data_IF_393795831662
#
_entry.id   IF_393795831662
#
_cell.length_a   1.000
_cell.length_b   1.000
_cell.length_c   1.000
_cell.angle_alpha   90.00
_cell.angle_beta   90.00
_cell.angle_gamma   90.00
#
_symmetry.space_group_name_H-M   'P 1'
#
loop_
_entity.id
_entity.type
_entity.pdbx_description
1 polymer ?
#
# COMPACT_ATOMS: atom_id res chain seq x y z
N UNK A 1 58.36 -2.98 0.46
CA UNK A 1 57.37 -3.26 1.82
C UNK A 1 56.40 -2.39 2.35
N UNK A 2 56.71 -1.32 2.12
CA UNK A 2 55.34 -0.16 2.47
C UNK A 2 54.61 -0.02 1.45
N UNK A 3 54.44 -0.13 0.08
CA UNK A 3 53.61 -0.48 -0.81
C UNK A 3 52.55 -1.03 -0.93
N UNK A 4 52.95 -2.43 -0.75
CA UNK A 4 52.42 -3.38 -0.75
C UNK A 4 51.19 -3.24 0.17
N UNK A 5 51.70 -2.94 1.79
CA UNK A 5 50.55 -2.59 2.78
C UNK A 5 49.50 -1.48 2.39
N UNK A 6 50.08 -0.72 1.58
CA UNK A 6 49.21 0.81 1.72
C UNK A 6 47.85 0.03 0.55
N UNK A 7 48.14 -0.43 -0.41
CA UNK A 7 47.42 -1.14 -1.56
C UNK A 7 46.03 -2.66 -0.81
N UNK A 8 46.91 -3.27 0.30
CA UNK A 8 45.86 -3.94 0.77
C UNK A 8 45.08 -3.62 1.95
N UNK A 9 45.18 -2.38 2.64
CA UNK A 9 44.52 -2.09 3.44
C UNK A 9 43.47 -1.33 2.65
N UNK A 10 43.67 -0.61 1.54
CA UNK A 10 42.62 0.18 0.87
C UNK A 10 41.57 -0.54 -0.22
N UNK A 11 42.18 -2.25 -0.34
CA UNK A 11 40.92 -3.18 -0.84
C UNK A 11 40.01 -3.59 0.19
N UNK A 12 40.69 -4.09 1.48
CA UNK A 12 40.29 -4.38 2.53
C UNK A 12 39.38 -2.94 2.69
N UNK A 13 39.06 -2.06 3.05
CA UNK A 13 38.26 -0.99 3.20
C UNK A 13 37.10 -1.03 2.49
N UNK A 14 37.89 -1.59 0.62
CA UNK A 14 36.38 -1.08 -0.10
C UNK A 14 35.71 -2.35 0.06
N UNK A 15 36.45 -3.62 0.28
CA UNK A 15 35.16 -4.63 0.27
C UNK A 15 34.79 -4.55 1.40
N UNK A 16 34.67 -3.90 2.64
CA UNK A 16 34.40 -4.41 3.72
C UNK A 16 33.32 -3.06 3.73
N UNK A 17 33.08 -1.78 3.05
CA UNK A 17 32.43 -0.43 2.42
C UNK A 17 31.47 -1.35 1.69
N UNK A 18 32.02 -1.92 0.83
CA UNK A 18 30.73 -2.49 0.05
C UNK A 18 29.83 -3.62 0.48
N UNK A 19 30.11 -4.21 1.49
CA UNK A 19 29.52 -5.46 2.16
C UNK A 19 29.03 -4.90 3.01
N UNK A 20 28.85 -3.45 3.92
CA UNK A 20 28.51 -2.73 4.71
C UNK A 20 27.24 -2.05 4.01
N UNK A 21 27.23 -1.39 3.11
CA UNK A 21 26.58 -0.68 2.05
C UNK A 21 25.43 -2.27 1.26
N UNK A 22 25.77 -3.00 0.93
CA UNK A 22 24.64 -4.41 0.41
C UNK A 22 24.02 -4.60 1.63
N UNK A 23 24.10 -4.39 3.45
CA UNK A 23 23.27 -4.96 4.10
C UNK A 23 22.61 -3.69 4.76
N UNK A 24 22.44 -2.91 4.58
CA UNK A 24 21.70 -1.78 4.99
C UNK A 24 20.14 -1.94 4.21
N UNK A 25 19.24 -2.35 5.22
CA UNK A 25 17.82 -2.18 4.23
C UNK A 25 17.62 -0.98 4.08
N UNK A 26 17.34 -1.36 2.56
CA UNK A 26 16.75 -0.32 1.36
C UNK A 26 15.24 0.29 2.17
N UNK A 27 15.69 1.82 2.18
CA UNK A 27 14.63 2.35 3.24
C UNK A 27 13.47 2.85 2.15
N UNK A 28 12.36 2.05 1.54
CA UNK A 28 11.26 2.01 1.04
C UNK A 28 10.75 3.08 1.46
N UNK A 29 10.81 4.46 0.69
CA UNK A 29 8.97 5.30 0.79
C UNK A 29 7.80 4.93 0.75
N UNK A 30 7.33 3.79 1.36
CA UNK A 30 6.43 2.80 1.28
C UNK A 30 4.95 4.51 1.83
N UNK A 31 3.87 4.26 0.92
CA UNK A 31 2.59 5.29 1.42
C UNK A 31 1.84 4.73 0.86
N UNK A 32 0.12 4.78 1.98
CA UNK A 32 -0.81 4.14 1.66
C UNK A 32 -1.81 6.03 1.08
N UNK A 33 -2.31 6.00 0.04
CA UNK A 33 -2.98 7.03 -0.10
C UNK A 33 -4.90 6.68 0.14
N UNK A 34 -5.43 7.28 0.42
CA UNK A 34 -6.95 7.43 0.82
C UNK A 34 -7.50 8.29 0.47
N UNK A 35 -8.50 8.31 -0.38
CA UNK A 35 -9.19 8.97 -1.49
C UNK A 35 -10.44 9.55 -0.39
N UNK A 36 -10.54 10.90 -0.42
CA UNK A 36 -11.99 11.37 0.30
C UNK A 36 -12.57 11.56 -0.67
N UNK A 37 -13.69 11.19 0.00
CA UNK A 37 -15.27 10.35 -0.91
C UNK A 37 -15.85 11.98 -1.42
N UNK A 38 -15.88 13.03 -1.04
CA UNK A 38 -16.53 14.25 -0.64
C UNK A 38 -16.07 14.88 -2.13
N UNK A 39 -14.85 14.78 -2.54
CA UNK A 39 -13.85 15.20 -3.60
C UNK A 39 -14.19 14.31 -4.66
N UNK A 40 -15.06 13.32 -4.58
CA UNK A 40 -15.27 12.56 -5.54
C UNK A 40 -16.30 12.42 -6.35
N UNK A 41 -17.27 11.50 -7.17
CA UNK A 41 -18.14 11.45 -8.27
C UNK A 41 -19.28 10.95 -7.38
N UNK A 42 -20.59 11.87 -7.38
CA UNK A 42 -21.53 11.15 -6.61
C UNK A 42 -21.78 9.66 -6.25
N UNK A 43 -21.24 8.39 -6.92
CA UNK A 43 -20.98 7.68 -7.00
C UNK A 43 -19.81 7.00 -5.88
N UNK A 44 -19.00 7.94 -5.60
CA UNK A 44 -18.11 8.25 -4.45
C UNK A 44 -18.29 8.26 -2.62
N UNK A 45 -19.19 9.34 -2.94
CA UNK A 45 -20.09 10.29 -2.10
C UNK A 45 -21.00 9.00 -1.52
N UNK A 46 -22.16 8.32 -2.48
CA UNK A 46 -23.30 7.32 -1.98
C UNK A 46 -22.48 6.15 -1.68
N UNK A 47 -21.14 5.65 -2.08
CA UNK A 47 -20.58 4.37 -1.74
C UNK A 47 -20.28 5.03 -0.12
N UNK A 48 -19.61 5.93 -0.08
CA UNK A 48 -18.68 6.10 1.46
C UNK A 48 -20.01 6.54 2.14
N UNK A 49 -20.83 6.86 2.35
CA UNK A 49 -22.26 6.88 3.36
C UNK A 49 -23.20 5.96 3.07
N UNK A 50 -22.74 5.08 2.13
CA UNK A 50 -23.38 3.33 2.75
C UNK A 50 -22.15 2.79 3.31
N UNK A 51 -20.92 2.69 3.30
CA UNK A 51 -19.47 1.65 4.29
C UNK A 51 -19.89 2.97 5.48
N UNK A 52 -20.77 3.99 5.69
CA UNK A 52 -20.11 4.69 7.00
C UNK A 52 -18.61 5.32 6.77
N UNK A 53 -18.25 5.37 5.64
CA UNK A 53 -16.70 5.78 5.63
C UNK A 53 -16.32 7.67 5.48
N UNK A 54 -15.21 8.27 6.00
CA UNK A 54 -15.10 9.36 5.40
C UNK A 54 -13.78 8.83 3.50
N UNK A 55 -13.80 7.97 3.58
CA UNK A 55 -12.69 7.28 1.85
C UNK A 55 -13.67 6.44 1.48
N UNK A 56 -13.57 6.72 -0.08
CA UNK A 56 -14.40 5.81 -0.87
C UNK A 56 -13.27 4.51 -1.30
N UNK A 57 -11.90 4.99 -1.29
CA UNK A 57 -11.02 4.04 -1.90
C UNK A 57 -9.67 4.13 -1.24
N UNK A 58 -9.02 3.18 -1.67
CA UNK A 58 -7.15 3.23 -0.85
C UNK A 58 -6.10 2.40 -2.03
N UNK A 59 -5.15 3.04 -2.20
CA UNK A 59 -4.21 2.77 -3.13
C UNK A 59 -3.16 2.84 -1.71
N UNK A 60 -1.67 1.51 -2.69
CA UNK A 60 -0.91 1.77 -1.79
C UNK A 60 0.19 2.59 -2.95
N UNK A 61 1.29 3.18 -2.33
CA UNK A 61 2.00 4.33 -3.42
C UNK A 61 3.44 3.77 -3.13
N UNK A 62 4.04 3.37 -4.37
CA UNK A 62 5.54 2.54 -4.22
C UNK A 62 6.97 3.49 -3.91
N UNK A 63 8.17 3.44 -3.51
CA UNK A 63 8.83 4.24 -3.42
C UNK A 63 9.06 5.22 -5.24
N UNK A 64 8.76 4.44 -6.43
CA UNK A 64 8.94 5.25 -7.25
C UNK A 64 7.66 6.10 -7.87
N UNK A 65 6.47 6.07 -6.95
CA UNK A 65 5.67 7.10 -7.06
C UNK A 65 4.65 6.06 -8.29
N UNK A 66 4.30 4.91 -8.04
CA UNK A 66 3.41 4.13 -8.89
C UNK A 66 2.44 3.73 -7.93
N UNK A 67 0.99 3.49 -7.90
CA UNK A 67 0.38 3.13 -7.09
C UNK A 67 -0.13 1.78 -7.54
N UNK A 68 -0.79 1.03 -6.79
CA UNK A 68 -1.18 -0.66 -6.85
C UNK A 68 -2.53 -0.56 -5.98
N UNK A 69 -3.81 -0.88 -6.92
CA UNK A 69 -4.79 -1.47 -5.81
C UNK A 69 -5.20 -1.77 -7.00
N UNK A 70 -7.37 -2.51 -6.11
CA UNK A 70 -7.90 -3.24 -7.26
C UNK A 70 -8.80 -2.40 -6.97
N UNK A 71 -9.64 -1.81 -8.13
CA UNK A 71 -10.25 -0.38 -8.64
C UNK A 71 -11.53 -0.71 -9.51
N UNK A 72 -12.77 0.03 -9.17
CA UNK A 72 -14.16 -0.65 -10.18
C UNK A 72 -13.77 -0.03 -11.77
N UNK A 73 -13.12 1.22 -11.21
CA UNK A 73 -13.27 2.05 -12.92
C UNK A 73 -12.11 1.22 -13.47
N UNK A 74 -11.50 0.62 -13.33
CA UNK A 74 -9.50 0.08 -13.92
C UNK A 74 -10.30 -1.75 -13.93
N UNK A 75 -11.54 -2.08 -13.48
CA UNK A 75 -11.90 -3.63 -13.51
C UNK A 75 -11.55 -4.05 -12.72
N UNK A 76 -10.20 -3.69 -12.01
CA UNK A 76 -9.91 -4.85 -10.87
C UNK A 76 -8.31 -4.59 -10.81
N UNK A 77 -7.53 -5.17 -10.31
CA UNK A 77 -6.27 -5.42 -9.62
C UNK A 77 -5.15 -4.35 -11.02
N UNK A 78 -4.78 -3.68 -10.45
CA UNK A 78 -3.82 -2.52 -11.56
C UNK A 78 -2.81 -2.01 -10.84
N UNK A 79 -1.74 -1.35 -11.83
CA UNK A 79 -0.34 -0.71 -11.60
C UNK A 79 -1.12 0.58 -12.35
N UNK A 80 -0.79 1.64 -11.93
CA UNK A 80 -1.52 3.59 -12.15
C UNK A 80 -0.32 4.23 -11.90
N UNK A 81 0.07 5.43 -11.80
CA UNK A 81 0.25 6.28 -12.08
C UNK A 81 -0.96 7.40 -12.07
N UNK A 82 -0.88 8.05 -10.51
CA UNK A 82 -2.02 8.86 -10.02
C UNK A 82 -1.48 10.23 -9.35
N UNK A 83 -2.07 11.62 -10.16
CA UNK A 83 -2.26 12.41 -9.21
C UNK A 83 -2.42 12.73 -7.98
N UNK A 84 -1.66 12.33 -6.84
CA UNK A 84 -2.26 12.74 -5.21
C UNK A 84 -1.68 14.29 -4.58
N UNK A 85 -1.41 14.74 -5.53
CA UNK A 85 -1.07 16.27 -5.18
C UNK A 85 -2.24 17.23 -5.28
N UNK A 86 -3.41 16.54 -5.50
CA UNK A 86 -4.77 17.49 -6.34
C UNK A 86 -5.61 17.49 -4.94
N UNK A 87 -5.36 17.59 -3.84
CA UNK A 87 -5.89 18.04 -2.11
C UNK A 87 -6.87 16.92 -2.16
N UNK A 88 -7.38 15.52 -2.65
CA UNK A 88 -8.24 14.89 -2.78
C UNK A 88 -7.69 13.34 -2.32
N UNK A 89 -6.96 13.17 -1.77
CA UNK A 89 -5.60 12.34 -0.86
C UNK A 89 -5.07 12.45 0.31
N UNK A 90 -5.31 12.04 1.60
CA UNK A 90 -4.67 11.64 2.44
C UNK A 90 -3.63 10.50 2.57
N UNK A 91 -2.81 10.78 2.76
CA UNK A 91 -1.40 10.17 2.75
C UNK A 91 -0.98 10.28 3.96
N UNK A 92 -0.60 8.09 3.76
CA UNK A 92 0.01 7.99 5.14
C UNK A 92 1.37 7.42 4.81
N UNK A 93 2.46 7.78 5.62
CA UNK A 93 3.53 6.94 5.55
C UNK A 93 3.18 5.92 5.93
N UNK A 94 3.81 4.31 5.93
CA UNK A 94 3.81 3.23 6.26
C UNK A 94 5.09 3.06 7.17
N UNK A 95 5.77 2.85 8.03
CA UNK A 95 6.49 2.00 8.97
C UNK A 95 7.06 1.02 8.35
N UNK A 96 8.58 1.13 8.62
CA UNK A 96 9.29 0.37 7.41
C UNK A 96 9.65 -0.83 7.73
N UNK A 97 8.78 -1.55 7.79
CA UNK A 97 8.22 -3.15 8.26
C UNK A 97 8.31 -4.01 7.11
N UNK A 98 7.88 -3.40 5.95
CA UNK A 98 7.52 -4.47 4.58
C UNK A 98 8.20 -4.21 3.33
N UNK A 99 8.78 -5.17 3.28
CA UNK A 99 9.75 -5.12 1.54
C UNK A 99 8.66 -4.99 0.48
N UNK A 100 9.01 -3.70 -0.13
CA UNK A 100 8.25 -3.34 -0.88
C UNK A 100 8.41 -4.18 -2.14
N UNK A 101 9.00 -5.28 -2.39
CA UNK A 101 9.41 -6.01 -3.56
C UNK A 101 8.53 -6.99 -3.46
N UNK A 102 8.30 -7.65 -2.35
CA UNK A 102 7.09 -8.44 -1.72
C UNK A 102 5.74 -8.45 -2.31
N UNK A 103 5.27 -7.08 -1.99
CA UNK A 103 4.47 -5.97 -2.36
C UNK A 103 4.21 -6.18 -3.88
N UNK A 104 4.98 -5.39 -4.31
CA UNK A 104 5.19 -5.54 -6.28
C UNK A 104 5.07 -6.67 -6.63
N UNK A 105 5.47 -8.38 -6.30
CA UNK A 105 5.64 -9.78 -6.41
C UNK A 105 3.99 -10.18 -6.09
N UNK A 106 2.98 -9.82 -4.83
CA UNK A 106 2.08 -10.13 -4.49
C UNK A 106 0.74 -9.17 -5.63
N UNK A 107 0.82 -8.34 -5.67
CA UNK A 107 0.34 -7.30 -6.62
C UNK A 107 0.26 -7.80 -8.31
N UNK A 108 1.51 -8.24 -8.52
CA UNK A 108 1.56 -8.95 -9.88
C UNK A 108 1.44 -10.22 -10.33
N UNK A 109 1.20 -10.95 -8.92
CA UNK A 109 0.75 -12.02 -9.09
C UNK A 109 -1.16 -12.31 -9.61
N UNK A 110 -1.65 -10.82 -8.91
CA UNK A 110 -3.27 -10.76 -8.81
C UNK A 110 -3.55 -9.99 -9.66
N UNK A 111 -2.33 -9.41 -11.24
CA UNK A 111 -2.79 -8.35 -11.99
C UNK A 111 -3.80 -9.00 -12.62
N UNK A 112 -5.17 -7.88 -12.89
CA UNK A 112 -6.15 -8.24 -13.73
C UNK A 112 -6.90 -9.45 -12.81
N UNK A 113 -7.27 -9.64 -11.58
CA UNK A 113 -8.32 -9.90 -10.89
C UNK A 113 -9.40 -9.11 -10.65
N UNK A 114 -10.68 -9.44 -11.24
CA UNK A 114 -11.65 -8.69 -10.99
C UNK A 114 -11.98 -8.16 -9.85
N UNK A 115 -12.77 -6.99 -10.49
CA UNK A 115 -13.38 -6.44 -8.68
C UNK A 115 -13.98 -6.53 -8.14
N UNK A 116 -14.56 -6.79 -7.21
CA UNK A 116 -15.23 -7.73 -6.09
C UNK A 116 -15.70 -6.58 -5.13
N UNK A 117 -17.01 -5.77 -5.93
CA UNK A 117 -18.01 -5.13 -5.91
C UNK A 117 -19.11 -5.29 -4.39
N UNK A 118 -19.79 -6.58 -4.82
CA UNK A 118 -20.33 -7.22 -3.56
C UNK A 118 -19.55 -7.41 -2.29
N UNK A 119 -18.36 -7.85 -2.50
CA UNK A 119 -17.26 -7.80 -1.42
C UNK A 119 -17.00 -6.39 -0.69
N UNK A 120 -16.86 -5.39 -1.86
CA UNK A 120 -16.56 -4.13 -1.20
C UNK A 120 -17.65 -3.62 -0.56
N UNK A 121 -19.14 -4.07 -0.89
CA UNK A 121 -20.34 -3.28 0.10
C UNK A 121 -20.51 -3.89 1.09
N UNK A 122 -20.13 -5.38 0.77
CA UNK A 122 -20.25 -6.36 2.22
C UNK A 122 -19.03 -5.86 3.47
N UNK A 123 -18.36 -5.42 3.06
CA UNK A 123 -17.34 -4.99 4.00
C UNK A 123 -17.81 -4.08 4.44
N UNK A 124 -18.28 -2.76 4.15
CA UNK A 124 -19.16 -1.23 4.49
C UNK A 124 -20.67 -2.02 5.47
N UNK A 125 -20.71 -2.92 5.73
CA UNK A 125 -21.87 -3.53 6.00
C UNK A 125 -21.52 -4.25 7.54
N UNK A 126 -20.29 -4.77 7.68
CA UNK A 126 -19.93 -6.12 8.23
C UNK A 126 -20.34 -7.23 7.94
N UNK A 127 -20.68 -7.31 6.42
CA UNK A 127 -20.61 -8.87 6.06
C UNK A 127 -19.89 -9.28 5.00
N UNK A 128 -19.35 -10.43 5.48
CA UNK A 128 -18.41 -11.11 4.60
C UNK A 128 -18.65 -11.82 3.32
N UNK A 129 -19.18 -11.12 2.24
CA UNK A 129 -19.45 -11.28 0.93
C UNK A 129 -18.51 -11.50 -0.28
N UNK A 130 -17.21 -11.03 0.38
CA UNK A 130 -16.36 -11.34 -0.65
C UNK A 130 -16.34 -12.45 -1.30
N UNK A 131 -15.48 -12.70 -2.71
CA UNK A 131 -15.31 -13.58 -3.71
C UNK A 131 -13.82 -14.24 -3.33
N UNK A 132 -13.45 -15.26 -3.42
CA UNK A 132 -11.94 -15.62 -3.58
C UNK A 132 -11.08 -15.54 -4.52
N UNK A 133 -11.74 -15.45 -5.88
CA UNK A 133 -11.29 -14.76 -7.60
C UNK A 133 -11.48 -13.44 -7.49
N UNK A 134 -11.37 -12.39 -6.78
CA UNK A 134 -11.84 -11.19 -6.86
C UNK A 134 -11.16 -10.07 -5.86
N UNK A 135 -10.65 -9.17 -6.31
CA UNK A 135 -10.50 -8.17 -4.98
C UNK A 135 -11.43 -6.85 -5.06
N UNK A 136 -10.97 -6.10 -4.02
CA UNK A 136 -11.30 -5.06 -3.65
C UNK A 136 -9.98 -3.70 -3.03
N UNK A 137 -10.21 -2.78 -3.10
CA UNK A 137 -8.82 -2.30 -2.57
C UNK A 137 -8.51 -2.17 -1.15
N UNK A 138 -9.19 -2.39 -0.34
CA UNK A 138 -8.72 -2.71 1.01
C UNK A 138 -8.98 -3.95 1.76
N UNK A 139 -9.56 -4.93 0.73
CA UNK A 139 -9.39 -6.30 0.78
C UNK A 139 -7.66 -6.79 0.43
N UNK A 140 -7.13 -6.03 -0.56
CA UNK A 140 -6.07 -6.03 -0.79
C UNK A 140 -4.74 -5.73 -0.11
N UNK A 141 -5.16 -4.42 0.74
CA UNK A 141 -4.06 -4.13 1.79
C UNK A 141 -4.41 -4.99 3.03
N UNK A 142 -5.50 -5.16 3.59
CA UNK A 142 -5.22 -6.45 4.68
C UNK A 142 -5.16 -7.78 4.31
N UNK A 143 -4.72 -7.65 3.48
CA UNK A 143 -4.19 -9.15 2.80
C UNK A 143 -2.66 -9.19 3.05
N UNK A 144 -2.16 -8.37 2.44
CA UNK A 144 -0.98 -8.17 2.45
C UNK A 144 -0.14 -7.45 3.92
N UNK A 145 -1.08 -6.96 4.64
CA UNK A 145 -0.74 -6.24 5.83
C UNK A 145 -0.91 -7.50 7.47
N UNK A 146 -1.59 -8.75 6.37
CA UNK A 146 -1.89 -9.87 7.05
C UNK A 146 -2.36 -9.40 8.28
N UNK A 147 -3.73 -8.52 8.23
CA UNK A 147 -4.81 -8.55 9.52
C UNK A 147 -5.20 -9.54 9.47
N UNK A 148 -5.50 -10.04 10.50
CA UNK A 148 -6.65 -10.78 10.93
C UNK A 148 -7.96 -10.85 10.62
N UNK A 149 -8.61 -9.25 10.58
CA UNK A 149 -9.91 -9.23 9.77
C UNK A 149 -9.91 -8.87 8.68
N UNK A 150 -9.90 -9.32 7.11
CA UNK A 150 -10.06 -9.08 5.98
C UNK A 150 -11.06 -8.17 5.05
N UNK A 151 -11.83 -8.33 5.62
CA UNK A 151 -13.72 -7.86 5.47
C UNK A 151 -13.38 -6.17 5.91
N UNK A 152 -12.43 -5.18 5.61
CA UNK A 152 -12.20 -3.72 5.99
C UNK A 152 -12.54 -2.97 4.76
N UNK A 153 -13.89 -1.95 4.95
CA UNK A 153 -14.01 -0.91 4.06
C UNK A 153 -12.43 0.18 4.44
N UNK A 154 -12.66 1.18 3.66
CA UNK A 154 -11.48 2.06 3.89
C UNK A 154 -11.11 2.75 5.15
N UNK A 155 -12.03 2.93 5.85
CA UNK A 155 -11.83 3.68 6.94
C UNK A 155 -11.86 2.83 8.15
N UNK A 156 -12.30 1.35 8.22
CA UNK A 156 -11.97 0.96 9.07
C UNK A 156 -9.90 -0.08 8.82
N UNK A 157 -10.42 0.16 8.09
CA UNK A 157 -8.11 -0.69 7.40
C UNK A 157 -7.52 0.89 8.43
N UNK A 158 -7.92 2.16 7.71
CA UNK A 158 -7.56 3.06 8.35
C UNK A 158 -7.13 2.85 9.76
N UNK A 159 -7.89 2.93 10.68
CA UNK A 159 -8.33 2.83 11.83
C UNK A 159 -7.39 1.34 12.24
N UNK A 160 -7.28 0.42 12.08
CA UNK A 160 -6.70 -0.88 12.21
C UNK A 160 -4.92 -0.47 12.18
N UNK A 161 -4.30 0.14 10.61
CA UNK A 161 -3.76 0.18 10.75
C UNK A 161 -2.73 0.96 11.11
N UNK A 162 -3.51 2.46 11.79
CA UNK A 162 -3.34 3.16 13.37
C UNK A 162 -2.83 2.41 14.36
N UNK A 163 -3.91 1.40 14.41
CA UNK A 163 -3.74 0.98 16.22
C UNK A 163 -2.70 -0.40 15.96
N UNK A 164 -2.38 -1.11 14.64
CA UNK A 164 -1.42 -1.54 14.74
C UNK A 164 0.37 -0.89 15.07
N UNK A 165 0.20 0.18 14.32
CA UNK A 165 1.54 1.10 14.06
C UNK A 165 2.27 1.35 13.20
N UNK A 166 1.22 0.70 11.98
CA UNK A 166 1.60 0.00 10.68
C UNK A 166 1.90 1.70 9.79
N UNK A 167 0.69 2.91 10.38
CA UNK A 167 0.72 4.38 9.91
C UNK A 167 0.60 5.05 10.94
N UNK A 168 1.04 6.54 10.74
CA UNK A 168 0.89 7.20 12.19
C UNK A 168 -1.08 7.78 11.82
N UNK A 169 -0.90 8.70 13.14
CA UNK A 169 -2.22 8.82 13.04
C UNK A 169 -2.87 9.92 12.50
N UNK A 170 -1.94 11.10 11.86
CA UNK A 170 -2.06 12.16 10.85
C UNK A 170 -1.47 12.29 9.79
N UNK A 171 -1.96 12.11 8.13
CA UNK A 171 -1.71 12.14 7.04
C UNK A 171 -0.09 13.19 7.23
N UNK A 172 0.79 13.05 6.06
CA UNK A 172 1.76 13.65 5.19
C UNK A 172 1.56 14.87 4.83
#
# INVERSE_FOLDING_TARGET
>A
MKYFKMKFINYVKSFFVHSVILDLPEIYNLRLAFYIAEHGTLQDKFVAKVINSKYSHVEIVFSNNICASASPRDKGVRFKKIDLNNGKWDIYKVNPILNEDEIKKWFLSHLGDQYDTLGAIGSGIGIPLYSLNKKFCSLCLATIFKLKDINQNPESLRILLIKDGIINENPN
#
